data_IF_484427354019
#
_entry.id   IF_484427354019
#
_cell.length_a   1.000
_cell.length_b   1.000
_cell.length_c   1.000
_cell.angle_alpha   90.00
_cell.angle_beta   90.00
_cell.angle_gamma   90.00
#
_symmetry.space_group_name_H-M   'P 1'
#
loop_
_entity.id
_entity.type
_entity.pdbx_description
1 polymer ?
#
# COMPACT_ATOMS: atom_id res chain seq x y z
N UNK A 1 5.03 46.84 49.25
CA UNK A 1 4.15 47.50 49.83
C UNK A 1 2.90 47.28 49.10
N UNK A 2 1.25 47.29 49.77
CA UNK A 2 -0.07 47.47 49.20
C UNK A 2 -0.33 45.99 48.40
N UNK A 3 -0.83 44.76 48.73
CA UNK A 3 -2.03 45.07 49.30
C UNK A 3 -2.97 44.74 48.07
N UNK A 4 -3.94 44.19 47.16
CA UNK A 4 -4.43 43.00 47.91
C UNK A 4 -6.09 43.31 47.41
N UNK A 5 -6.60 42.37 46.45
CA UNK A 5 -7.69 42.14 46.56
C UNK A 5 -8.29 40.51 45.57
N UNK A 6 -8.53 40.09 46.73
CA UNK A 6 -9.02 38.40 46.42
C UNK A 6 -10.75 38.61 46.00
N UNK A 7 -11.07 37.75 44.97
CA UNK A 7 -12.81 37.38 45.36
C UNK A 7 -12.66 35.91 45.10
N UNK A 8 -13.41 34.95 46.31
CA UNK A 8 -13.67 34.01 46.42
C UNK A 8 -14.89 33.80 46.04
N UNK A 9 -14.96 32.94 44.75
CA UNK A 9 -16.26 32.21 44.83
C UNK A 9 -16.22 30.86 45.46
N UNK A 10 -17.23 29.96 46.01
CA UNK A 10 -16.82 29.16 46.48
C UNK A 10 -17.37 28.00 45.85
N UNK A 11 -17.16 26.32 46.26
CA UNK A 11 -17.34 25.23 45.22
C UNK A 11 -18.83 24.80 45.79
N UNK A 12 -19.35 24.59 44.31
CA UNK A 12 -21.01 23.67 44.50
C UNK A 12 -20.35 22.34 44.38
N UNK A 13 -20.67 21.00 44.83
CA UNK A 13 -20.50 19.64 44.71
C UNK A 13 -22.00 19.51 45.81
N UNK A 14 -22.62 18.00 45.39
CA UNK A 14 -22.90 17.12 44.33
C UNK A 14 -24.65 16.89 44.91
N UNK A 15 -25.55 17.18 44.18
CA UNK A 15 -26.78 16.56 44.73
C UNK A 15 -26.57 15.17 44.48
N UNK A 16 -26.99 14.27 45.12
CA UNK A 16 -26.92 12.71 44.73
C UNK A 16 -28.17 12.02 44.19
N UNK A 17 -28.19 11.10 43.94
CA UNK A 17 -29.03 10.20 43.23
C UNK A 17 -30.52 9.97 43.93
N UNK A 18 -31.47 10.43 42.86
CA UNK A 18 -32.87 9.84 43.17
C UNK A 18 -32.99 8.04 42.27
N UNK A 19 -33.61 7.61 43.39
CA UNK A 19 -33.99 6.08 43.38
C UNK A 19 -35.25 6.30 42.16
N UNK A 20 -35.26 5.82 41.30
CA UNK A 20 -36.11 5.41 40.41
C UNK A 20 -36.52 3.61 40.40
N UNK A 21 -37.85 3.09 40.50
CA UNK A 21 -38.26 2.24 41.13
C UNK A 21 -37.45 1.29 39.99
N UNK A 22 -37.94 -0.26 40.32
CA UNK A 22 -37.47 -1.33 39.69
C UNK A 22 -38.99 -1.76 38.83
N UNK A 23 -39.06 -2.56 37.46
CA UNK A 23 -40.24 -3.06 37.49
C UNK A 23 -39.93 -4.74 37.79
N UNK A 24 -41.35 -5.27 38.10
CA UNK A 24 -41.45 -6.57 38.62
C UNK A 24 -40.63 -7.56 37.19
N UNK A 25 -39.97 -8.84 38.01
CA UNK A 25 -39.57 -10.20 37.21
C UNK A 25 -40.67 -10.62 37.42
N UNK A 26 -41.20 -11.60 36.53
CA UNK A 26 -41.84 -12.76 35.91
C UNK A 26 -41.27 -14.26 36.97
N UNK A 27 -41.56 -14.62 37.85
CA UNK A 27 -41.06 -15.99 38.08
C UNK A 27 -41.24 -16.73 36.93
N UNK A 28 -40.15 -18.12 36.77
CA UNK A 28 -40.35 -19.46 36.53
C UNK A 28 -39.49 -19.66 35.66
N UNK A 29 -38.25 -20.25 35.59
CA UNK A 29 -37.90 -22.00 34.67
C UNK A 29 -36.41 -22.08 35.41
N UNK A 30 -36.54 -23.30 35.85
CA UNK A 30 -35.19 -23.86 35.84
C UNK A 30 -34.72 -24.64 34.63
N UNK A 31 -33.15 -24.30 34.35
CA UNK A 31 -32.70 -25.05 33.23
C UNK A 31 -32.61 -26.46 33.94
N UNK A 32 -32.79 -27.54 32.99
CA UNK A 32 -32.15 -28.90 33.35
C UNK A 32 -31.07 -29.20 32.79
N UNK A 33 -30.45 -29.73 33.77
CA UNK A 33 -28.85 -30.88 34.36
C UNK A 33 -28.32 -31.13 32.89
N UNK A 34 -27.22 -31.25 32.65
CA UNK A 34 -26.68 -31.95 31.46
C UNK A 34 -26.99 -33.42 31.81
N UNK A 35 -27.66 -34.21 30.51
CA UNK A 35 -27.50 -35.70 31.08
C UNK A 35 -25.99 -36.44 30.10
N UNK A 36 -25.71 -37.49 30.53
CA UNK A 36 -24.75 -38.62 30.39
C UNK A 36 -24.69 -38.88 28.65
N UNK A 37 -23.67 -38.68 27.59
CA UNK A 37 -23.95 -39.38 26.60
C UNK A 37 -22.31 -40.21 26.39
N UNK A 38 -22.37 -41.26 27.12
CA UNK A 38 -21.63 -42.28 26.11
C UNK A 38 -21.32 -43.14 25.08
N UNK A 39 -20.22 -43.01 24.99
CA UNK A 39 -19.98 -43.64 23.44
C UNK A 39 -21.05 -44.57 22.80
N UNK A 40 -20.80 -44.97 21.30
CA UNK A 40 -20.90 -45.76 20.52
C UNK A 40 -20.22 -45.72 19.50
N UNK A 41 -19.13 -46.48 18.54
CA UNK A 41 -18.56 -47.26 17.78
C UNK A 41 -19.14 -47.85 17.33
N UNK A 42 -19.52 -47.23 15.45
CA UNK A 42 -20.03 -48.72 14.66
C UNK A 42 -20.11 -48.12 13.54
N UNK A 43 -19.19 -48.89 12.57
CA UNK A 43 -19.27 -48.91 11.06
C UNK A 43 -20.06 -49.13 10.14
N UNK A 44 -19.80 -48.98 8.67
CA UNK A 44 -19.95 -49.53 7.88
C UNK A 44 -21.36 -48.53 6.97
N UNK A 45 -21.21 -47.96 5.77
CA UNK A 45 -21.67 -48.55 4.45
C UNK A 45 -21.14 -47.96 3.12
N UNK A 46 -20.37 -48.09 2.48
CA UNK A 46 -20.33 -47.70 1.06
C UNK A 46 -21.64 -47.55 0.35
N UNK A 47 -21.62 -47.11 -0.78
CA UNK A 47 -22.31 -47.44 -1.90
C UNK A 47 -21.23 -47.17 -3.50
N UNK A 48 -21.73 -48.55 -4.15
CA UNK A 48 -20.75 -48.32 -5.42
C UNK A 48 -21.61 -47.64 -6.34
N UNK A 49 -21.44 -46.84 -7.33
CA UNK A 49 -22.14 -46.47 -8.65
C UNK A 49 -21.29 -46.57 -9.57
N UNK A 50 -20.94 -47.47 -10.54
CA UNK A 50 -20.71 -47.40 -11.78
C UNK A 50 -21.32 -46.42 -12.91
N UNK A 51 -20.33 -45.97 -14.09
CA UNK A 51 -21.77 -45.89 -15.15
C UNK A 51 -20.55 -45.33 -16.36
N UNK A 52 -20.53 -46.23 -17.50
CA UNK A 52 -19.82 -45.74 -18.89
C UNK A 52 -18.70 -45.30 -19.12
N UNK A 53 -17.77 -46.43 -20.08
CA UNK A 53 -16.84 -45.95 -21.05
C UNK A 53 -17.72 -45.87 -22.65
N UNK A 54 -17.31 -44.97 -23.12
CA UNK A 54 -17.29 -44.68 -24.48
C UNK A 54 -16.71 -43.49 -25.13
N UNK A 55 -16.27 -43.82 -26.32
CA UNK A 55 -14.77 -43.13 -26.77
C UNK A 55 -14.97 -42.30 -27.48
N UNK A 56 -13.42 -41.59 -28.29
CA UNK A 56 -13.09 -41.36 -29.42
C UNK A 56 -13.73 -39.42 -29.71
N UNK A 57 -12.48 -38.42 -29.85
CA UNK A 57 -12.28 -37.52 -30.72
C UNK A 57 -10.84 -37.23 -30.74
N UNK A 58 -10.30 -37.23 -31.66
CA UNK A 58 -9.36 -37.11 -32.97
C UNK A 58 -8.95 -35.28 -32.43
N UNK A 59 -7.15 -35.82 -32.81
CA UNK A 59 -5.91 -34.81 -32.74
C UNK A 59 -6.88 -33.39 -33.74
N UNK A 60 -6.34 -32.26 -32.88
CA UNK A 60 -6.43 -31.03 -33.95
C UNK A 60 -4.94 -30.58 -33.67
N UNK A 61 -4.09 -30.85 -34.25
CA UNK A 61 -2.64 -29.43 -34.09
C UNK A 61 -2.76 -28.25 -34.74
N UNK A 62 -2.37 -27.29 -33.95
CA UNK A 62 -2.06 -26.56 -35.52
C UNK A 62 -0.81 -25.44 -34.49
N UNK A 63 -0.11 -25.56 -35.77
CA UNK A 63 1.22 -24.82 -36.58
C UNK A 63 2.30 -23.78 -35.72
N UNK A 64 3.40 -24.40 -36.07
CA UNK A 64 4.75 -23.50 -35.94
C UNK A 64 5.25 -22.41 -37.14
N UNK A 65 4.77 -21.42 -36.63
CA UNK A 65 5.87 -20.42 -37.18
C UNK A 65 5.15 -19.22 -37.06
N UNK A 66 6.29 -18.10 -36.50
CA UNK A 66 6.72 -17.01 -36.74
C UNK A 66 7.61 -16.49 -35.44
N UNK A 67 9.04 -16.38 -35.38
CA UNK A 67 9.81 -15.79 -34.45
C UNK A 67 10.30 -14.54 -35.12
N UNK A 68 10.17 -13.91 -34.45
CA UNK A 68 10.76 -12.32 -34.32
C UNK A 68 11.85 -12.15 -33.36
N UNK A 69 12.73 -12.35 -33.30
CA UNK A 69 14.26 -11.18 -32.93
C UNK A 69 13.62 -10.56 -32.61
N UNK A 70 14.38 -9.87 -31.31
CA UNK A 70 14.39 -8.54 -30.95
C UNK A 70 15.97 -8.62 -30.45
N UNK A 71 17.27 -8.53 -30.71
CA UNK A 71 17.93 -7.73 -30.16
C UNK A 71 17.31 -6.73 -29.49
N UNK A 72 18.47 -6.23 -28.35
CA UNK A 72 18.72 -4.82 -27.52
C UNK A 72 19.49 -4.31 -28.31
N UNK A 73 19.59 -2.78 -28.11
CA UNK A 73 20.70 -2.03 -28.61
C UNK A 73 21.55 -2.06 -27.93
N UNK A 74 23.36 -2.34 -28.17
CA UNK A 74 24.07 -1.81 -27.16
C UNK A 74 24.31 -0.33 -27.01
N UNK A 75 24.02 0.31 -26.05
CA UNK A 75 24.82 1.60 -25.09
C UNK A 75 26.29 1.73 -25.83
N UNK A 76 26.56 2.58 -26.20
CA UNK A 76 27.87 3.16 -26.50
C UNK A 76 28.01 4.30 -24.83
N UNK A 77 29.12 3.97 -24.49
CA UNK A 77 30.20 4.45 -23.51
C UNK A 77 30.74 5.53 -24.19
N UNK A 78 30.91 6.66 -23.50
CA UNK A 78 31.87 8.01 -23.93
C UNK A 78 32.45 8.19 -22.28
N UNK A 79 33.52 7.95 -22.49
CA UNK A 79 34.42 8.37 -21.44
C UNK A 79 35.35 9.19 -22.20
N UNK A 80 35.76 10.78 -21.36
CA UNK A 80 36.96 11.49 -22.22
C UNK A 80 36.87 12.76 -20.76
N UNK A 81 37.33 12.79 -19.89
CA UNK A 81 38.93 13.51 -20.10
C UNK A 81 38.40 14.90 -19.67
N UNK A 82 38.34 15.81 -18.70
CA UNK A 82 39.99 16.74 -18.15
C UNK A 82 40.58 17.13 -18.75
N UNK A 83 40.35 18.54 -18.14
CA UNK A 83 41.48 19.84 -18.19
C UNK A 83 40.78 20.35 -18.01
N UNK A 84 40.94 22.10 -17.07
CA UNK A 84 42.55 22.52 -16.58
C UNK A 84 42.22 24.05 -16.47
N UNK A 85 43.02 24.55 -15.57
CA UNK A 85 43.16 26.05 -15.22
C UNK A 85 42.26 26.86 -15.33
N UNK A 86 41.95 27.78 -13.97
CA UNK A 86 41.28 28.90 -14.48
C UNK A 86 42.95 30.21 -14.66
N UNK A 87 42.77 31.49 -14.11
CA UNK A 87 42.15 32.71 -13.67
C UNK A 87 42.04 33.95 -14.11
N UNK A 88 40.98 34.45 -13.75
CA UNK A 88 40.95 36.16 -13.26
C UNK A 88 41.39 37.12 -14.28
N UNK A 89 40.71 38.24 -14.11
CA UNK A 89 40.89 39.28 -14.20
C UNK A 89 41.02 40.49 -15.32
N UNK A 90 40.35 41.62 -15.59
CA UNK A 90 41.09 43.03 -16.21
C UNK A 90 40.18 43.90 -17.15
N UNK A 91 39.19 44.87 -16.59
CA UNK A 91 38.63 45.92 -17.33
C UNK A 91 39.93 46.78 -17.53
N UNK A 92 39.46 48.29 -17.88
CA UNK A 92 38.86 48.62 -19.41
C UNK A 92 39.86 49.40 -20.49
N UNK A 93 39.07 49.85 -21.26
CA UNK A 93 40.02 51.17 -22.36
C UNK A 93 38.52 51.48 -23.40
N UNK A 94 38.18 52.73 -23.27
CA UNK A 94 37.96 53.61 -24.51
C UNK A 94 38.74 54.57 -24.84
N UNK A 95 38.80 55.64 -25.90
CA UNK A 95 37.87 55.57 -26.28
C UNK A 95 38.36 55.59 -28.56
N UNK A 96 37.27 56.10 -29.14
CA UNK A 96 38.09 57.49 -30.45
C UNK A 96 37.06 56.80 -31.91
N UNK A 97 36.44 58.06 -31.84
CA UNK A 97 35.48 58.47 -32.97
C UNK A 97 35.90 57.95 -34.96
N UNK A 98 34.75 57.99 -34.93
CA UNK A 98 35.28 58.42 -36.79
C UNK A 98 33.56 58.17 -37.18
N UNK A 99 33.17 59.35 -37.79
CA UNK A 99 31.42 59.31 -39.04
C UNK A 99 32.58 59.32 -39.81
N UNK A 100 32.41 59.36 -41.24
CA UNK A 100 31.39 60.01 -42.04
C UNK A 100 30.60 58.94 -42.97
N UNK A 101 29.39 58.76 -43.46
CA UNK A 101 28.37 58.81 -44.98
C UNK A 101 27.63 57.50 -44.85
N UNK A 102 26.68 57.78 -45.44
CA UNK A 102 26.11 58.33 -46.94
C UNK A 102 25.46 57.38 -47.87
N UNK A 103 24.19 57.53 -47.76
CA UNK A 103 23.37 57.24 -49.15
C UNK A 103 22.70 56.01 -49.19
N UNK A 104 21.71 55.66 -50.01
CA UNK A 104 20.18 55.73 -49.39
C UNK A 104 19.61 54.28 -49.26
N UNK A 105 18.49 53.89 -48.57
CA UNK A 105 17.99 52.62 -48.61
C UNK A 105 16.42 53.47 -49.02
N UNK A 106 16.10 52.64 -50.23
CA UNK A 106 15.21 53.14 -50.90
C UNK A 106 13.46 52.24 -50.06
N UNK A 107 12.51 52.98 -49.90
CA UNK A 107 11.32 52.68 -49.19
C UNK A 107 10.54 51.74 -50.56
N UNK A 108 10.40 50.53 -50.51
CA UNK A 108 9.56 49.31 -50.37
C UNK A 108 8.52 49.01 -49.54
N UNK A 109 7.30 49.46 -50.39
CA UNK A 109 6.42 48.87 -49.72
C UNK A 109 5.78 48.24 -49.04
N UNK A 110 4.97 48.66 -47.79
CA UNK A 110 3.77 48.23 -46.84
C UNK A 110 3.35 47.00 -47.07
N UNK A 111 3.69 46.24 -46.06
CA UNK A 111 3.08 45.04 -45.56
C UNK A 111 3.13 45.04 -44.44
N UNK A 112 1.99 46.02 -43.57
CA UNK A 112 1.67 45.26 -42.67
C UNK A 112 1.53 44.39 -41.88
N UNK A 113 3.04 44.07 -41.08
CA UNK A 113 2.55 42.66 -40.66
C UNK A 113 1.98 43.02 -39.53
N UNK A 114 0.66 41.87 -39.32
CA UNK A 114 -0.40 42.16 -37.92
C UNK A 114 0.43 42.06 -37.36
N UNK A 115 0.94 42.88 -35.92
CA UNK A 115 1.98 42.86 -34.64
C UNK A 115 0.92 41.82 -34.07
N UNK A 116 1.19 40.52 -34.31
CA UNK A 116 0.26 39.43 -33.41
C UNK A 116 0.89 40.01 -31.71
N UNK A 117 -0.47 40.21 -31.05
CA UNK A 117 -0.22 40.49 -29.64
C UNK A 117 0.83 39.93 -29.04
N UNK A 118 1.78 40.50 -28.88
CA UNK A 118 3.08 39.84 -27.88
C UNK A 118 2.09 39.25 -26.35
N UNK A 119 2.07 37.52 -26.74
CA UNK A 119 1.55 37.50 -25.29
C UNK A 119 2.44 37.92 -24.22
N UNK A 120 2.05 39.13 -23.58
CA UNK A 120 2.92 39.14 -22.22
C UNK A 120 2.93 37.84 -21.77
N UNK A 121 4.28 37.10 -21.06
CA UNK A 121 4.70 36.23 -21.07
C UNK A 121 4.28 36.07 -19.05
N UNK A 122 2.83 35.71 -18.96
CA UNK A 122 2.72 35.74 -17.89
C UNK A 122 3.74 34.65 -16.94
N UNK A 123 4.45 35.35 -16.20
CA UNK A 123 5.29 34.58 -15.14
C UNK A 123 4.13 33.81 -14.20
N UNK A 124 4.23 33.39 -14.33
CA UNK A 124 3.68 32.43 -12.94
C UNK A 124 4.37 32.25 -11.66
N UNK A 125 4.20 33.02 -10.85
CA UNK A 125 5.09 32.47 -9.78
C UNK A 125 5.27 31.32 -9.43
N UNK A 126 6.78 31.27 -8.59
CA UNK A 126 7.48 30.01 -8.80
C UNK A 126 5.95 29.13 -7.68
N UNK A 127 5.54 29.31 -6.72
CA UNK A 127 4.61 28.89 -5.72
C UNK A 127 3.17 28.41 -6.60
N UNK A 128 2.57 29.45 -6.90
CA UNK A 128 1.58 29.17 -7.81
C UNK A 128 1.66 28.30 -8.43
N UNK A 129 2.79 27.99 -9.69
CA UNK A 129 3.11 26.42 -10.20
C UNK A 129 2.91 25.03 -9.30
N UNK A 130 3.99 25.61 -8.41
CA UNK A 130 4.30 24.34 -7.39
C UNK A 130 2.36 23.72 -6.70
N UNK A 131 1.93 25.12 -6.51
CA UNK A 131 -0.04 24.85 -5.89
C UNK A 131 -0.19 24.12 -7.28
N UNK A 132 -0.28 24.23 -8.11
CA UNK A 132 -0.94 24.41 -9.16
C UNK A 132 -0.56 22.55 -9.67
N UNK A 133 0.57 22.32 -9.82
CA UNK A 133 1.42 21.07 -9.71
C UNK A 133 1.28 19.84 -8.74
N UNK A 134 1.12 20.32 -7.34
CA UNK A 134 0.36 19.25 -6.53
C UNK A 134 -0.79 19.20 -6.30
N UNK A 135 -1.88 20.11 -6.63
CA UNK A 135 -3.05 19.82 -7.20
C UNK A 135 -3.46 18.97 -8.08
N UNK A 136 -2.60 18.70 -9.30
CA UNK A 136 -2.64 17.92 -10.36
C UNK A 136 -2.16 16.38 -10.19
N UNK A 137 -1.44 16.84 -9.54
CA UNK A 137 -1.08 15.48 -9.03
C UNK A 137 -1.50 14.35 -7.97
N UNK A 138 -2.19 15.15 -7.28
CA UNK A 138 -3.57 14.78 -5.42
C UNK A 138 -4.42 14.12 -7.15
N UNK A 139 -5.24 15.05 -7.55
CA UNK A 139 -6.34 14.66 -8.69
C UNK A 139 -6.14 13.71 -9.49
N UNK A 140 -4.77 13.60 -10.15
CA UNK A 140 -4.61 12.13 -10.84
C UNK A 140 -4.04 11.29 -9.61
N UNK A 141 -3.65 10.94 -9.05
CA UNK A 141 -3.57 9.39 -7.95
C UNK A 141 -5.02 9.45 -7.37
N UNK A 142 -5.86 10.40 -7.13
CA UNK A 142 -6.93 9.42 -6.50
C UNK A 142 -7.91 9.05 -7.74
N UNK A 143 -7.79 9.64 -8.85
CA UNK A 143 -8.91 9.01 -10.15
C UNK A 143 -8.19 7.69 -10.38
N UNK A 144 -6.62 7.50 -9.98
CA UNK A 144 -5.77 6.12 -10.42
C UNK A 144 -6.42 5.39 -9.20
N UNK A 145 -6.50 5.78 -8.29
CA UNK A 145 -6.73 4.79 -6.78
C UNK A 145 -7.86 4.68 -6.93
N UNK A 146 -8.79 5.35 -7.24
CA UNK A 146 -10.38 5.25 -7.27
C UNK A 146 -10.82 4.16 -8.51
N UNK A 147 -10.21 4.29 -9.82
CA UNK A 147 -9.86 3.34 -10.88
C UNK A 147 -9.47 2.22 -10.73
N UNK A 148 -8.37 1.91 -9.54
CA UNK A 148 -7.72 0.44 -9.30
C UNK A 148 -8.46 -0.25 -8.49
N UNK A 149 -9.00 0.62 -7.65
CA UNK A 149 -10.21 -0.25 -6.77
C UNK A 149 -11.21 -0.49 -7.01
N UNK A 150 -12.16 0.25 -8.26
CA UNK A 150 -12.86 -0.50 -9.16
C UNK A 150 -12.46 -1.92 -10.12
N UNK A 151 -11.62 -1.52 -10.40
CA UNK A 151 -10.90 -2.69 -11.26
C UNK A 151 -10.60 -4.05 -10.38
N UNK A 152 -10.46 -3.84 -9.57
CA UNK A 152 -10.40 -4.81 -8.54
C UNK A 152 -11.60 -5.12 -7.52
N UNK A 153 -12.14 -4.60 -7.71
CA UNK A 153 -13.90 -5.14 -7.13
C UNK A 153 -14.59 -5.75 -8.74
N UNK A 154 -14.58 -5.36 -9.42
CA UNK A 154 -14.80 -5.93 -10.41
C UNK A 154 -14.20 -7.79 -11.19
N UNK A 155 -13.07 -7.50 -10.26
CA UNK A 155 -12.45 -9.09 -10.65
C UNK A 155 -12.92 -10.01 -9.53
N UNK A 156 -13.61 -9.54 -8.31
CA UNK A 156 -14.03 -9.66 -7.18
C UNK A 156 -12.93 -9.95 -5.99
N UNK A 157 -12.11 -8.57 -6.30
CA UNK A 157 -11.20 -8.82 -4.89
C UNK A 157 -11.71 -7.06 -3.92
N UNK A 158 -11.81 -7.54 -2.88
CA UNK A 158 -12.25 -6.05 -2.10
C UNK A 158 -10.81 -5.88 -1.89
N UNK A 159 -10.37 -4.30 -1.59
CA UNK A 159 -9.65 -3.72 -1.58
C UNK A 159 -9.44 -2.41 -0.12
N UNK A 160 -8.58 -2.02 0.33
CA UNK A 160 -8.45 -0.95 1.38
C UNK A 160 -7.72 0.18 0.61
N UNK A 161 -7.92 1.20 0.83
CA UNK A 161 -6.79 2.23 0.03
C UNK A 161 -6.63 2.81 1.70
N UNK A 162 -5.03 2.73 1.47
CA UNK A 162 -4.18 2.47 2.71
C UNK A 162 -3.91 3.78 3.00
N UNK A 163 -2.90 5.07 1.90
CA UNK A 163 -2.54 5.91 2.06
C UNK A 163 -3.10 7.01 0.83
N UNK A 164 -2.17 8.14 0.93
CA UNK A 164 -2.88 9.02 -0.54
C UNK A 164 -4.00 9.60 0.14
N UNK A 165 -4.84 9.10 -0.50
CA UNK A 165 -6.39 10.04 -0.46
C UNK A 165 -6.51 9.92 1.21
N UNK A 166 -6.97 8.51 1.58
CA UNK A 166 -6.92 8.24 3.37
C UNK A 166 -6.34 9.19 4.21
N UNK A 167 -4.88 9.06 4.04
CA UNK A 167 -4.24 9.69 5.02
C UNK A 167 -4.50 11.40 4.59
N UNK A 168 -4.07 12.11 3.56
CA UNK A 168 -4.81 13.56 3.35
C UNK A 168 -6.03 13.85 3.86
N UNK A 169 -7.12 13.10 4.01
CA UNK A 169 -8.35 13.32 4.33
C UNK A 169 -8.78 12.80 5.67
N UNK A 170 -7.84 12.53 6.51
CA UNK A 170 -7.18 12.31 7.98
C UNK A 170 -6.99 13.44 8.69
N UNK A 171 -5.67 13.69 7.74
CA UNK A 171 -4.71 15.22 8.12
C UNK A 171 -5.70 16.56 7.74
N UNK A 172 -6.74 17.11 6.97
CA UNK A 172 -6.78 17.48 6.53
C UNK A 172 -5.64 18.64 5.42
N UNK A 173 -4.87 17.64 5.09
CA UNK A 173 -3.81 18.49 3.95
C UNK A 173 -3.80 18.24 2.69
N UNK A 174 -5.11 19.25 1.97
CA UNK A 174 -5.68 18.69 0.29
C UNK A 174 -4.55 18.71 -0.47
N UNK A 175 -3.45 19.52 -0.15
CA UNK A 175 -2.22 19.54 -1.32
C UNK A 175 -1.35 18.60 -1.24
N UNK A 176 -1.02 17.82 -0.50
CA UNK A 176 -0.58 17.03 -0.21
C UNK A 176 -0.65 15.39 -0.89
N UNK A 177 0.21 15.57 -2.00
CA UNK A 177 0.63 14.24 -3.13
C UNK A 177 0.50 12.89 -2.44
N UNK A 178 0.99 12.14 -3.77
CA UNK A 178 1.16 10.40 -2.94
C UNK A 178 1.98 10.10 -4.12
N UNK A 179 3.21 9.30 -4.46
CA UNK A 179 4.16 9.32 -4.72
C UNK A 179 3.59 7.94 -5.59
N UNK A 180 2.91 6.97 -4.78
CA UNK A 180 2.42 5.61 -5.56
C UNK A 180 0.66 5.06 -4.47
N UNK A 181 0.33 4.16 -4.76
CA UNK A 181 -1.34 3.79 -3.94
C UNK A 181 -1.01 2.47 -3.34
N UNK A 182 -0.98 2.66 -2.62
CA UNK A 182 -1.44 1.86 -1.74
C UNK A 182 -2.39 0.82 -1.02
N UNK A 183 -2.48 -0.21 -1.55
CA UNK A 183 -3.91 -1.44 -1.03
C UNK A 183 -3.67 -2.29 -0.36
N UNK A 184 -4.09 -2.68 0.37
CA UNK A 184 -4.36 -3.69 0.89
C UNK A 184 -5.64 -5.28 0.42
N UNK A 185 -5.19 -6.13 0.40
CA UNK A 185 -6.15 -6.91 -0.48
C UNK A 185 -5.85 -8.14 0.71
N UNK A 186 -7.06 -9.10 1.04
CA UNK A 186 -7.15 -10.62 1.90
C UNK A 186 -5.91 -11.12 0.70
N UNK A 187 -5.53 -12.22 1.66
CA UNK A 187 -4.57 -13.72 1.42
C UNK A 187 -5.25 -14.21 0.13
N UNK A 188 -6.51 -14.27 -0.16
CA UNK A 188 -7.73 -14.83 -1.31
C UNK A 188 -7.29 -14.24 -2.49
N UNK A 189 -7.56 -13.07 -2.44
CA UNK A 189 -7.44 -11.62 -3.13
C UNK A 189 -5.91 -11.55 -4.39
N UNK A 190 -4.69 -11.83 -3.78
CA UNK A 190 -3.22 -11.52 -3.93
C UNK A 190 -3.20 -12.18 -5.03
N UNK A 191 -3.90 -13.47 -5.73
CA UNK A 191 -3.67 -13.84 -6.82
C UNK A 191 -4.39 -13.49 -7.87
N UNK A 192 -5.88 -12.91 -7.80
CA UNK A 192 -6.17 -12.24 -8.82
C UNK A 192 -6.25 -10.76 -9.30
N UNK A 193 -5.72 -10.24 -7.85
CA UNK A 193 -4.79 -8.78 -8.04
C UNK A 193 -4.13 -9.05 -8.51
N UNK A 194 -2.97 -9.64 -8.25
CA UNK A 194 -1.53 -9.28 -9.30
C UNK A 194 -1.40 -9.93 -10.83
N UNK A 195 -3.06 -10.31 -11.18
CA UNK A 195 -3.35 -10.60 -12.11
C UNK A 195 -4.15 -9.37 -13.59
N UNK A 196 -4.84 -8.96 -12.60
CA UNK A 196 -5.27 -7.64 -12.96
C UNK A 196 -3.86 -6.68 -12.98
N UNK A 197 -3.41 -6.72 -12.67
CA UNK A 197 -2.11 -5.67 -12.37
C UNK A 197 -1.21 -6.11 -13.53
N UNK A 198 -0.62 -7.45 -13.80
CA UNK A 198 -0.66 -7.64 -15.60
C UNK A 198 -1.02 -7.60 -16.49
N UNK A 199 -2.54 -7.72 -16.56
CA UNK A 199 -3.54 -7.19 -17.75
C UNK A 199 -3.11 -5.73 -18.08
N UNK A 200 -2.96 -4.96 -16.63
CA UNK A 200 -3.27 -3.31 -17.13
C UNK A 200 -1.39 -2.90 -17.45
N UNK A 201 -0.70 -3.73 -17.60
CA UNK A 201 0.52 -3.46 -17.98
C UNK A 201 1.69 -3.39 -16.88
N UNK A 202 1.29 -3.55 -15.51
CA UNK A 202 2.41 -3.46 -14.58
C UNK A 202 3.50 -4.35 -14.70
N UNK A 203 4.31 -4.35 -14.27
CA UNK A 203 5.40 -5.24 -13.87
C UNK A 203 5.47 -5.42 -11.77
N UNK A 204 5.73 -6.63 -11.87
CA UNK A 204 6.17 -7.31 -10.33
C UNK A 204 7.96 -6.92 -10.30
N UNK A 205 7.69 -5.88 -9.18
CA UNK A 205 9.11 -6.40 -8.34
C UNK A 205 9.05 -6.87 -7.30
N UNK A 206 9.82 -7.30 -6.38
CA UNK A 206 9.99 -8.38 -5.05
C UNK A 206 10.10 -7.22 -4.05
N UNK A 207 9.45 -7.05 -2.75
CA UNK A 207 8.94 -6.66 -1.75
C UNK A 207 8.83 -7.41 -0.67
N UNK A 208 9.42 -6.87 0.88
CA UNK A 208 9.01 -8.10 1.96
C UNK A 208 7.93 -7.95 2.42
N UNK A 209 6.98 -6.61 2.68
CA UNK A 209 5.64 -6.37 3.07
C UNK A 209 4.83 -6.39 2.15
N UNK A 210 4.66 -5.42 0.81
CA UNK A 210 3.84 -5.34 -0.13
C UNK A 210 4.68 -6.38 -1.57
N UNK A 211 3.96 -6.45 -2.66
CA UNK A 211 4.41 -6.61 -3.72
C UNK A 211 4.91 -5.45 -4.77
N UNK A 212 5.23 -5.10 -4.63
CA UNK A 212 5.85 -3.56 -5.49
C UNK A 212 5.46 -3.98 -6.94
N UNK A 213 4.32 -2.92 -7.60
CA UNK A 213 3.76 -3.18 -9.07
C UNK A 213 4.25 -1.52 -10.02
N UNK A 214 5.47 -1.81 -10.96
CA UNK A 214 5.14 -0.21 -11.65
C UNK A 214 5.11 -0.56 -12.78
N UNK A 215 4.68 0.33 -13.65
CA UNK A 215 4.12 0.93 -14.65
C UNK A 215 5.25 1.95 -15.43
N UNK A 216 5.07 2.12 -16.50
CA UNK A 216 6.02 3.39 -17.14
C UNK A 216 5.70 4.98 -17.00
N UNK A 217 4.29 4.61 -17.21
CA UNK A 217 3.22 5.67 -17.55
C UNK A 217 2.31 6.38 -15.90
N UNK A 218 2.12 5.39 -15.43
CA UNK A 218 0.74 5.15 -13.97
C UNK A 218 1.79 5.50 -12.73
N UNK A 219 1.01 5.60 -11.20
CA UNK A 219 1.33 5.48 -10.54
C UNK A 219 1.93 3.97 -9.88
N UNK A 220 2.77 3.47 -9.43
CA UNK A 220 2.91 2.31 -8.77
C UNK A 220 2.05 1.81 -7.80
N UNK A 221 1.87 1.17 -7.80
CA UNK A 221 0.71 0.20 -7.15
C UNK A 221 1.33 -1.01 -5.53
N UNK A 222 1.53 -0.24 -4.55
CA UNK A 222 2.15 -1.14 -3.34
C UNK A 222 0.83 -1.96 -2.81
N UNK A 223 1.04 -3.46 -3.52
CA UNK A 223 -0.05 -4.54 -2.87
C UNK A 223 0.72 -5.29 -1.48
N UNK A 224 0.05 -4.55 -0.30
CA UNK A 224 0.17 -5.15 0.55
C UNK A 224 -0.23 -6.56 1.08
N UNK A 225 0.03 -7.11 1.90
CA UNK A 225 -0.39 -8.16 2.23
C UNK A 225 -0.80 -8.30 3.53
N UNK A 226 -0.08 -7.75 4.62
CA UNK A 226 -0.19 -7.52 6.23
C UNK A 226 0.33 -6.56 6.19
N UNK A 227 0.23 -5.16 7.12
CA UNK A 227 1.22 -4.05 7.41
C UNK A 227 2.19 -4.72 8.26
N UNK A 228 3.39 -3.89 8.46
CA UNK A 228 4.81 -3.84 9.16
C UNK A 228 4.34 -3.88 10.19
N UNK A 229 5.28 -4.70 11.18
CA UNK A 229 6.03 -4.66 12.13
C UNK A 229 5.11 -5.72 13.26
N UNK A 230 3.62 -5.99 12.16
CA UNK A 230 2.50 -6.88 12.81
C UNK A 230 3.40 -8.28 13.34
N UNK A 231 2.38 -8.69 14.58
CA UNK A 231 3.01 -9.99 14.85
C UNK A 231 2.03 -10.82 14.59
N UNK A 232 0.75 -10.89 14.12
CA UNK A 232 -0.28 -11.71 13.46
C UNK A 232 0.33 -12.43 12.24
N UNK A 233 -0.60 -13.37 11.99
CA UNK A 233 -0.51 -13.89 10.36
C UNK A 233 -0.97 -12.66 9.09
N UNK A 234 -0.65 -12.80 7.89
CA UNK A 234 -1.59 -12.04 7.17
C UNK A 234 -2.98 -12.19 7.37
N UNK A 235 -3.37 -13.29 7.72
CA UNK A 235 -4.78 -13.82 7.37
C UNK A 235 -5.60 -12.92 8.32
N UNK A 236 -5.26 -13.02 9.67
CA UNK A 236 -5.71 -12.56 11.47
C UNK A 236 -5.39 -11.06 10.80
N UNK A 237 -4.28 -10.52 10.75
CA UNK A 237 -4.42 -9.23 10.27
C UNK A 237 -4.81 -8.31 9.60
N UNK A 238 -5.72 -9.47 8.25
CA UNK A 238 -6.30 -8.95 7.37
C UNK A 238 -7.90 -8.88 7.56
N UNK A 239 -8.26 -9.71 8.43
CA UNK A 239 -9.12 -9.96 9.33
C UNK A 239 -9.89 -8.98 10.24
N UNK A 240 -8.80 -8.42 10.97
CA UNK A 240 -9.02 -7.23 11.69
C UNK A 240 -9.03 -5.68 11.06
N UNK A 241 -7.80 -5.75 10.29
CA UNK A 241 -7.98 -4.30 9.14
C UNK A 241 -9.44 -4.19 8.08
N UNK A 242 -9.94 -5.17 8.04
CA UNK A 242 -11.12 -5.09 7.06
C UNK A 242 -12.80 -5.00 8.22
N UNK A 243 -12.26 -5.10 9.15
CA UNK A 243 -13.47 -5.20 10.16
C UNK A 243 -13.31 -3.89 10.68
N UNK A 244 -11.96 -3.04 10.82
CA UNK A 244 -12.01 -1.80 10.45
C UNK A 244 -11.96 -1.00 9.13
N UNK A 245 -13.01 -0.93 8.16
CA UNK A 245 -13.41 -0.73 7.19
C UNK A 245 -14.22 0.44 7.39
N UNK A 246 -14.21 1.79 6.78
CA UNK A 246 -14.42 2.88 6.17
C UNK A 246 -14.84 3.21 4.94
N UNK A 247 -15.87 3.82 4.37
CA UNK A 247 -15.96 4.41 3.10
C UNK A 247 -15.32 5.93 3.48
N UNK A 248 -14.63 6.48 1.96
CA UNK A 248 -14.22 7.51 1.36
C UNK A 248 -14.73 7.77 0.50
N UNK A 249 -15.26 9.20 0.04
CA UNK A 249 -15.19 9.73 -1.06
C UNK A 249 -14.68 10.23 -2.16
N UNK A 250 -13.75 10.11 -3.02
CA UNK A 250 -12.87 10.29 -3.84
C UNK A 250 -13.13 10.82 -5.20
N UNK A 251 -13.09 11.83 -5.51
CA UNK A 251 -14.41 12.18 -6.70
C UNK A 251 -15.92 11.71 -6.47
N UNK A 252 -16.13 11.36 -7.37
CA UNK A 252 -17.19 10.34 -7.53
C UNK A 252 -17.23 9.19 -7.22
N UNK A 253 -16.60 8.34 -7.04
CA UNK A 253 -16.12 7.22 -6.40
C UNK A 253 -16.46 6.96 -4.85
N UNK A 254 -16.44 6.12 -4.31
CA UNK A 254 -16.29 5.46 -3.26
C UNK A 254 -15.68 4.24 -2.92
N UNK A 255 -14.58 4.36 -1.98
CA UNK A 255 -13.49 3.90 -1.71
C UNK A 255 -13.19 3.19 -0.41
N UNK A 256 -13.32 1.76 0.07
CA UNK A 256 -12.74 1.33 1.12
C UNK A 256 -11.45 1.61 1.73
N UNK A 257 -11.29 2.28 2.70
CA UNK A 257 -10.65 3.05 3.74
C UNK A 257 -10.54 2.18 4.91
N UNK A 258 -9.47 2.10 5.85
CA UNK A 258 -9.06 2.26 7.20
C UNK A 258 -10.68 3.10 7.86
N UNK A 259 -10.80 2.77 9.13
CA UNK A 259 -11.46 3.94 9.87
C UNK A 259 -10.78 4.69 10.36
N UNK A 260 -10.85 5.57 11.71
CA UNK A 260 -10.03 6.73 11.89
C UNK A 260 -8.97 6.26 12.89
N UNK A 261 -9.50 5.14 13.75
CA UNK A 261 -8.80 4.17 14.36
C UNK A 261 -7.55 3.59 14.21
N UNK A 262 -7.88 2.76 13.17
CA UNK A 262 -7.00 1.77 12.51
C UNK A 262 -5.94 2.32 11.64
N UNK A 263 -6.90 3.83 10.52
CA UNK A 263 -5.37 4.98 10.08
C UNK A 263 -4.38 5.30 11.02
N UNK A 264 -4.37 5.53 12.26
CA UNK A 264 -3.92 6.01 13.07
C UNK A 264 -2.93 5.20 13.60
N UNK A 265 -3.09 4.06 13.73
CA UNK A 265 -2.45 2.81 13.95
C UNK A 265 -1.18 2.34 12.62
N UNK A 266 -2.26 2.68 11.62
CA UNK A 266 -1.24 2.71 10.27
C UNK A 266 -0.29 4.01 10.12
N UNK A 267 -0.39 4.86 10.31
CA UNK A 267 0.11 6.04 10.20
C UNK A 267 1.64 6.04 11.45
N UNK A 268 1.42 5.36 12.79
CA UNK A 268 2.04 5.34 13.82
C UNK A 268 3.11 4.42 13.04
N UNK A 269 2.40 3.14 12.52
CA UNK A 269 3.43 2.08 12.34
C UNK A 269 4.25 2.45 11.05
N UNK A 270 3.53 3.27 9.70
CA UNK A 270 4.61 3.60 8.91
C UNK A 270 5.78 4.82 9.35
N UNK A 271 5.45 5.96 10.13
CA UNK A 271 6.62 6.37 10.80
C UNK A 271 7.67 5.83 11.35
N UNK A 272 7.80 4.44 11.84
CA UNK A 272 8.95 3.51 12.22
C UNK A 272 9.83 3.06 11.07
N UNK A 273 9.27 3.09 9.69
CA UNK A 273 9.73 2.41 8.67
C UNK A 273 10.94 2.87 7.65
N UNK A 274 10.47 4.47 7.56
CA UNK A 274 10.74 5.21 6.31
C UNK A 274 12.12 6.15 7.28
N UNK A 275 13.36 6.15 6.55
CA UNK A 275 14.42 7.12 6.60
C UNK A 275 14.26 8.31 6.20
N UNK A 276 13.30 8.46 5.97
CA UNK A 276 12.93 9.73 5.03
C UNK A 276 11.74 10.71 6.56
N UNK A 277 12.37 11.72 6.81
CA UNK A 277 11.24 12.63 7.33
C UNK A 277 9.71 12.33 7.56
N UNK A 278 9.49 12.45 6.37
CA UNK A 278 8.23 12.73 6.03
C UNK A 278 7.02 11.46 6.46
N UNK A 279 6.92 10.48 7.11
CA UNK A 279 6.00 9.63 7.49
C UNK A 279 6.45 10.13 9.30
N UNK A 280 6.74 10.90 9.56
CA UNK A 280 7.35 11.84 11.23
C UNK A 280 6.41 12.82 10.77
N UNK A 281 6.20 13.20 10.12
CA UNK A 281 6.05 14.75 9.63
C UNK A 281 4.49 14.35 8.87
N UNK A 282 4.05 13.46 9.20
CA UNK A 282 2.48 12.90 8.87
C UNK A 282 1.67 12.35 10.26
N UNK A 283 2.64 12.40 11.02
CA UNK A 283 2.61 11.43 12.50
C UNK A 283 1.88 12.99 13.27
N UNK A 284 2.85 13.82 13.13
CA UNK A 284 2.48 15.26 14.13
C UNK A 284 1.46 15.69 14.08
N UNK A 285 1.19 16.31 12.65
CA UNK A 285 -0.83 16.56 12.50
C UNK A 285 -1.61 15.76 12.78
N UNK A 286 -1.00 14.31 12.95
CA UNK A 286 -2.31 13.45 13.45
C UNK A 286 -2.36 13.56 14.79
N UNK A 287 -1.39 13.57 15.64
CA UNK A 287 -1.39 13.79 16.91
C UNK A 287 -2.28 15.67 17.51
N UNK A 288 -1.88 16.55 16.49
CA UNK A 288 -2.65 17.98 16.67
C UNK A 288 -4.12 17.86 16.44
N UNK A 289 -4.54 17.14 15.22
CA UNK A 289 -5.98 16.98 14.95
C UNK A 289 -6.89 16.48 15.03
N UNK A 290 -6.64 14.96 15.60
CA UNK A 290 -7.43 13.91 15.49
C UNK A 290 -6.95 13.51 17.51
N UNK A 291 -9.01 14.00 17.78
CA UNK A 291 -8.91 14.21 19.53
C UNK A 291 -8.63 12.63 19.93
N UNK A 292 -8.38 12.97 21.37
CA UNK A 292 -7.94 11.64 22.18
C UNK A 292 -9.07 10.49 22.24
N UNK A 293 -10.32 10.61 21.54
CA UNK A 293 -10.98 9.62 21.68
C UNK A 293 -10.73 8.98 20.44
N UNK A 294 -10.69 9.29 19.67
CA UNK A 294 -10.08 8.35 18.24
C UNK A 294 -8.68 7.95 18.80
N UNK A 295 -7.81 8.33 19.46
CA UNK A 295 -6.20 7.53 20.01
C UNK A 295 -6.64 6.59 21.00
N UNK A 296 -7.85 6.60 21.96
CA UNK A 296 -8.34 5.84 22.88
C UNK A 296 -8.75 4.75 22.08
N UNK A 297 -9.59 4.68 21.05
CA UNK A 297 -9.79 3.97 20.22
C UNK A 297 -9.15 2.72 19.24
N UNK A 298 -8.15 3.74 18.91
CA UNK A 298 -7.07 3.67 18.30
C UNK A 298 -5.57 2.25 18.73
N UNK A 299 -5.87 2.55 20.21
CA UNK A 299 -4.93 1.86 21.22
C UNK A 299 -5.89 0.12 21.37
N UNK A 300 -7.11 0.04 20.98
CA UNK A 300 -7.71 -1.09 20.93
C UNK A 300 -7.63 -2.20 19.72
N UNK A 301 -7.31 -0.75 18.48
CA UNK A 301 -6.69 -1.46 17.24
C UNK A 301 -5.38 -2.38 17.22
N UNK A 302 -4.75 -1.44 17.96
CA UNK A 302 -3.38 -1.70 17.91
C UNK A 302 -2.90 -2.81 18.81
N UNK A 303 -3.91 -3.24 19.85
CA UNK A 303 -4.18 -4.25 21.01
C UNK A 303 -4.27 -5.73 19.78
N UNK A 304 -5.66 -5.11 19.04
CA UNK A 304 -5.84 -6.40 18.23
C UNK A 304 -5.03 -6.88 17.37
N UNK A 305 -4.22 -5.92 16.54
CA UNK A 305 -3.16 -6.24 15.70
C UNK A 305 -1.78 -6.51 16.45
N UNK A 306 -1.61 -6.62 17.77
CA UNK A 306 -0.48 -7.02 18.13
C UNK A 306 0.56 -6.23 18.00
N UNK A 307 0.06 -4.82 17.98
CA UNK A 307 1.37 -3.14 17.59
C UNK A 307 1.32 -2.54 18.72
N UNK A 308 0.50 -2.33 19.70
CA UNK A 308 0.15 -1.78 20.62
C UNK A 308 1.67 -0.67 21.06
N UNK A 309 3.07 -2.03 21.31
CA UNK A 309 4.31 -1.21 21.62
C UNK A 309 5.01 -0.61 20.96
N UNK A 310 4.63 -0.89 19.53
CA UNK A 310 5.48 -0.08 18.44
C UNK A 310 4.30 1.33 18.06
N UNK A 311 3.35 1.54 18.22
CA UNK A 311 2.76 2.79 18.14
C UNK A 311 3.27 3.34 19.58
N UNK A 312 3.10 2.80 20.38
CA UNK A 312 3.87 3.64 22.36
C UNK A 312 5.45 4.33 21.51
N UNK A 313 5.98 3.79 20.81
CA UNK A 313 7.27 3.96 20.17
C UNK A 313 7.19 5.14 19.36
N UNK A 314 6.42 4.71 18.42
CA UNK A 314 6.38 5.71 17.30
C UNK A 314 5.84 7.19 18.04
N UNK A 315 5.31 7.49 18.90
CA UNK A 315 4.23 8.37 19.53
C UNK A 315 5.34 9.37 20.30
N UNK A 316 6.23 8.30 21.08
CA UNK A 316 7.38 8.73 22.26
C UNK A 316 8.34 9.65 21.20
N UNK A 317 8.77 9.03 19.90
CA UNK A 317 10.03 9.51 19.49
C UNK A 317 9.03 10.76 18.46
N UNK A 318 7.94 10.75 18.99
CA UNK A 318 6.92 12.69 18.19
C UNK A 318 6.70 13.21 18.92
N UNK A 319 7.54 12.88 20.31
CA UNK A 319 7.09 14.24 21.43
C UNK A 319 5.85 13.70 22.12
N UNK A 320 4.98 12.76 21.73
CA UNK A 320 3.68 12.41 22.62
C UNK A 320 3.42 11.65 23.65
N UNK A 321 4.57 12.17 24.23
CA UNK A 321 4.26 10.53 25.51
C UNK A 321 3.01 10.37 26.18
N UNK A 322 2.37 11.10 26.75
CA UNK A 322 1.00 11.61 27.29
C UNK A 322 0.07 10.42 26.08
N UNK A 323 -0.18 10.51 25.08
CA UNK A 323 -0.82 9.64 24.11
C UNK A 323 0.01 8.53 24.02
N UNK A 324 1.07 8.17 23.81
CA UNK A 324 1.95 7.02 23.68
C UNK A 324 1.46 6.33 24.67
N UNK A 325 1.23 6.65 26.67
CA UNK A 325 1.27 5.54 27.92
C UNK A 325 -0.23 5.42 27.33
N UNK A 326 -0.97 5.81 26.30
CA UNK A 326 -2.82 4.69 25.78
C UNK A 326 -1.95 3.23 25.14
N UNK A 327 -1.24 3.30 24.61
CA UNK A 327 -0.75 2.28 23.93
C UNK A 327 0.49 1.45 24.70
N UNK A 328 0.66 1.74 26.09
CA UNK A 328 1.62 0.87 27.18
C UNK A 328 2.91 1.03 26.87
N UNK A 329 4.34 0.16 27.12
CA UNK A 329 5.85 0.84 27.38
C UNK A 329 5.70 0.42 25.69
N UNK A 330 6.50 1.84 25.50
CA UNK A 330 7.38 1.82 24.15
C UNK A 330 7.99 0.66 23.85
N UNK A 331 8.12 0.08 22.66
CA UNK A 331 8.83 -0.84 22.30
C UNK A 331 8.94 -0.98 20.95
N UNK A 332 10.34 -0.82 20.21
CA UNK A 332 10.18 -1.17 18.62
C UNK A 332 10.18 -2.42 18.41
N UNK A 333 9.01 -3.37 17.79
CA UNK A 333 9.78 -4.68 16.97
C UNK A 333 10.19 -4.67 15.92
N UNK A 334 11.23 -5.55 15.82
CA UNK A 334 12.19 -5.22 14.62
C UNK A 334 11.23 -6.14 13.53
N UNK A 335 11.55 -5.46 11.88
CA UNK A 335 10.68 -5.42 11.02
C UNK A 335 11.28 -6.98 10.17
N UNK A 336 12.21 -7.42 10.28
CA UNK A 336 12.50 -8.13 9.57
C UNK A 336 13.93 -9.14 9.95
N UNK A 337 14.36 -10.20 9.07
CA UNK A 337 15.23 -11.15 9.53
C UNK A 337 16.90 -10.76 9.85
N UNK A 338 17.24 -9.33 8.96
CA UNK A 338 18.17 -8.03 9.56
C UNK A 338 18.06 -7.96 10.72
N UNK A 339 16.39 -7.00 11.28
CA UNK A 339 16.16 -6.12 12.48
C UNK A 339 16.50 -7.20 13.21
N UNK A 340 15.77 -8.65 13.38
CA UNK A 340 15.83 -9.43 14.39
C UNK A 340 17.12 -10.38 14.85
N UNK A 341 18.16 -10.29 13.64
CA UNK A 341 18.95 -11.48 14.12
C UNK A 341 18.03 -12.63 14.24
N UNK A 342 19.29 -13.66 13.85
CA UNK A 342 18.84 -15.11 12.86
C UNK A 342 17.97 -15.86 14.39
N UNK A 343 18.16 -15.48 15.79
CA UNK A 343 17.16 -16.10 16.43
C UNK A 343 15.83 -15.29 17.00
N UNK A 344 15.94 -14.17 17.12
CA UNK A 344 14.73 -13.18 17.07
C UNK A 344 13.65 -13.91 15.98
N UNK A 345 14.46 -14.41 14.49
CA UNK A 345 14.03 -14.80 13.78
C UNK A 345 13.15 -16.09 13.74
N UNK A 346 14.42 -17.37 14.13
CA UNK A 346 13.85 -18.45 14.78
C UNK A 346 13.02 -18.68 15.70
N UNK A 347 12.87 -17.60 16.66
CA UNK A 347 11.16 -17.78 17.71
C UNK A 347 10.12 -17.30 17.12
N UNK A 348 10.03 -16.61 15.96
CA UNK A 348 8.98 -16.28 15.79
C UNK A 348 7.75 -16.43 15.03
N UNK A 349 6.52 -16.32 15.57
CA UNK A 349 5.52 -17.17 15.03
C UNK A 349 5.51 -17.14 13.25
N UNK A 350 5.59 -16.12 13.28
CA UNK A 350 5.97 -15.37 11.64
C UNK A 350 6.67 -15.85 10.81
N UNK A 351 8.14 -16.98 11.43
CA UNK A 351 8.85 -17.72 10.89
C UNK A 351 8.19 -18.93 10.71
N UNK A 352 7.77 -19.58 11.76
CA UNK A 352 7.28 -20.67 11.79
C UNK A 352 6.13 -21.15 10.79
N UNK A 353 5.48 -20.11 10.72
CA UNK A 353 4.61 -19.45 9.73
C UNK A 353 4.82 -19.65 8.07
N UNK A 354 6.15 -18.98 8.05
CA UNK A 354 6.47 -18.92 6.55
C UNK A 354 7.07 -20.13 6.60
N UNK A 355 8.16 -20.68 7.20
CA UNK A 355 8.51 -21.85 6.77
C UNK A 355 7.91 -23.34 7.07
N UNK A 356 6.56 -22.76 7.06
CA UNK A 356 5.69 -24.08 6.96
C UNK A 356 5.13 -23.54 5.70
N UNK A 357 4.62 -22.25 5.63
CA UNK A 357 3.79 -22.00 3.73
C UNK A 357 4.45 -22.65 3.11
N UNK A 358 6.41 -22.00 3.54
CA UNK A 358 7.49 -22.61 2.62
C UNK A 358 7.59 -24.14 2.23
N UNK A 359 7.44 -24.84 2.92
CA UNK A 359 6.94 -26.25 3.52
C UNK A 359 5.73 -27.08 2.66
N UNK A 360 4.87 -26.34 2.43
CA UNK A 360 3.62 -26.54 1.86
C UNK A 360 4.02 -26.33 0.27
N UNK A 361 4.30 -25.03 -0.06
CA UNK A 361 4.54 -24.88 -1.27
C UNK A 361 5.03 -25.76 -1.98
N UNK A 362 6.19 -25.91 -1.44
CA UNK A 362 7.91 -27.26 -1.83
C UNK A 362 6.76 -29.17 -1.92
N UNK A 363 5.87 -29.15 -1.24
CA UNK A 363 5.19 -30.09 -1.41
C UNK A 363 4.28 -29.82 -2.46
N UNK A 364 3.40 -29.01 -2.72
CA UNK A 364 2.39 -28.87 -3.64
C UNK A 364 3.22 -28.84 -4.87
N UNK A 365 4.31 -27.97 -5.13
CA UNK A 365 4.97 -27.58 -6.23
C UNK A 365 5.59 -29.57 -6.38
N UNK A 366 6.35 -30.28 -5.59
CA UNK A 366 6.51 -31.97 -5.69
C UNK A 366 5.18 -32.38 -5.73
N UNK A 367 4.06 -32.32 -5.35
CA UNK A 367 2.74 -33.34 -5.96
C UNK A 367 2.73 -32.77 -6.72
N UNK A 368 2.34 -31.78 -7.81
CA UNK A 368 2.25 -31.56 -9.04
C UNK A 368 3.26 -31.77 -9.59
N UNK A 369 4.20 -31.95 -9.83
CA UNK A 369 5.12 -32.41 -10.12
C UNK A 369 5.40 -33.91 -10.64
N UNK A 370 5.12 -34.61 -9.25
CA UNK A 370 5.04 -35.82 -10.05
C UNK A 370 3.43 -36.58 -10.61
N UNK A 371 2.31 -35.31 -10.21
CA UNK A 371 1.15 -35.55 -11.16
C UNK A 371 1.54 -35.80 -12.44
N UNK A 372 1.93 -34.49 -12.54
CA UNK A 372 2.95 -34.45 -14.55
C UNK A 372 3.27 -35.44 -14.84
N UNK A 373 4.28 -35.94 -13.93
CA UNK A 373 5.30 -37.07 -14.29
C UNK A 373 4.61 -38.64 -14.57
N UNK A 374 3.54 -38.62 -13.79
CA UNK A 374 2.61 -39.57 -13.62
C UNK A 374 1.76 -39.46 -14.87
N UNK A 375 1.23 -38.42 -15.39
CA UNK A 375 0.69 -38.52 -16.37
C UNK A 375 1.48 -38.51 -17.68
N UNK A 376 2.78 -37.70 -17.81
CA UNK A 376 3.72 -38.32 -18.75
C UNK A 376 4.51 -39.79 -18.90
N UNK A 377 4.01 -40.74 -18.07
CA UNK A 377 4.04 -41.45 -18.30
C UNK A 377 2.56 -42.72 -18.90
N UNK A 378 1.46 -42.18 -18.64
CA UNK A 378 0.56 -42.72 -18.81
C UNK A 378 -0.08 -42.25 -20.10
N UNK A 379 0.40 -40.65 -20.84
CA UNK A 379 -0.03 -40.15 -21.87
C UNK A 379 0.96 -40.58 -22.75
N UNK A 380 2.32 -41.17 -22.63
CA UNK A 380 3.27 -41.84 -23.66
C UNK A 380 4.13 -41.11 -23.89
N UNK A 381 4.21 -39.79 -23.65
CA UNK A 381 4.35 -38.84 -24.15
C UNK A 381 6.24 -38.11 -23.48
N UNK A 382 6.17 -39.24 -22.65
CA UNK A 382 8.03 -39.47 -22.06
C UNK A 382 8.79 -39.79 -23.31
N UNK A 383 9.89 -38.61 -23.21
CA UNK A 383 10.98 -38.55 -24.28
C UNK A 383 11.95 -39.57 -24.43
N UNK A 384 11.29 -40.89 -23.25
CA UNK A 384 12.20 -42.01 -23.45
C UNK A 384 11.36 -43.29 -24.25
N UNK A 385 9.67 -43.27 -24.31
CA UNK A 385 9.08 -43.56 -25.36
C UNK A 385 9.19 -43.71 -26.72
N UNK A 386 9.81 -42.27 -26.86
CA UNK A 386 10.03 -41.39 -28.55
C UNK A 386 11.09 -42.25 -29.41
N UNK A 387 12.34 -42.25 -28.48
CA UNK A 387 13.63 -43.39 -28.58
C UNK A 387 13.68 -44.52 -28.87
N UNK A 388 12.24 -45.79 -28.27
CA UNK A 388 12.34 -47.08 -28.42
C UNK A 388 10.99 -47.39 -29.42
N UNK A 389 10.34 -46.51 -30.09
CA UNK A 389 9.29 -46.29 -31.41
C UNK A 389 10.08 -46.14 -32.65
N UNK A 390 11.43 -45.60 -32.33
CA UNK A 390 11.30 -45.20 -33.78
C UNK A 390 12.81 -46.10 -34.63
N UNK A 391 12.64 -47.28 -34.23
CA UNK A 391 13.51 -48.63 -34.45
C UNK A 391 12.63 -49.78 -34.82
N UNK A 392 11.69 -49.88 -35.58
CA UNK A 392 11.54 -50.91 -37.09
C UNK A 392 11.24 -49.85 -38.38
#
# INVERSE_FOLDING_TARGET
MRMALRERVGPVLPRGPARSRRPDAPAGRRPPRPADRRHHHARARRPRAGVRRHPGRRTRRPDRRRGLDCRPPRHRSVAGERDGGGPADGTPGHPGRGRPGGAPALSVGGRRARALPRRDAVTVPPDALRVALDRHLVARNDRAAASLVADLRAVGVRALLLKGAATRALLRLPERSSADIDVLVAPSGRRPAGALLRRLGYTRARGIHSENWTHPTRASVDLHRTLPRVGLSPRQACRVLFAHADELKLGDATVEVLDVPARLVHLAIHATQDATQRPKDDLAPAIEVVDTTQWRAAASVARELEVAPTVAWALTQAGASELAALFGRPKLAPNDIAERGLRGYLTSSAHWSERGRRQLRLGENWARWQAGRVRRLMDGSSAWYRRRGGAR
#
